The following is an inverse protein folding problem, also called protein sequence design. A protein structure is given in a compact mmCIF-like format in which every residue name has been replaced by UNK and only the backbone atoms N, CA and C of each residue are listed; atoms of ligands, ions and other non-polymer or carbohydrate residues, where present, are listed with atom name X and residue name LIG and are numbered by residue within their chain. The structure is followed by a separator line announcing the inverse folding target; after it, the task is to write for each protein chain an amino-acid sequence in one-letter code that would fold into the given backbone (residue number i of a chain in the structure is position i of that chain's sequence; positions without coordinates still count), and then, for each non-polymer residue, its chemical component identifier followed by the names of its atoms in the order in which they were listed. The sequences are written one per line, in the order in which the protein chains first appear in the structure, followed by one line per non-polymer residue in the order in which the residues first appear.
data_IF_693320131879
#
_entry.id   IF_693320131879
#
_cell.length_a   1.000
_cell.length_b   1.000
_cell.length_c   1.000
_cell.angle_alpha   90.00
_cell.angle_beta   90.00
_cell.angle_gamma   90.00
#
_symmetry.space_group_name_H-M   'P 1'
#
loop_
_entity.id
_entity.type
_entity.pdbx_description
1 polymer ?
#
# COMPACT_ATOMS: atom_id res chain seq x y z
N UNK A 1 -7.27 22.18 -8.52
CA UNK A 1 -7.55 21.12 -7.70
C UNK A 1 -7.08 21.47 -5.67
N UNK A 2 -7.98 21.70 -5.17
CA UNK A 2 -7.77 21.43 -3.51
C UNK A 2 -7.98 19.93 -3.57
N UNK A 3 -6.70 19.69 -3.18
CA UNK A 3 -6.31 18.07 -2.68
C UNK A 3 -6.00 18.15 -1.34
N UNK A 4 -6.43 17.16 -0.59
CA UNK A 4 -6.37 17.06 0.87
C UNK A 4 -5.56 15.33 0.63
N UNK A 5 -4.70 15.63 1.32
CA UNK A 5 -3.77 14.26 1.61
C UNK A 5 -3.91 13.84 3.31
N UNK A 6 -4.46 12.67 3.55
CA UNK A 6 -4.12 12.12 4.78
C UNK A 6 -3.21 11.05 4.47
N UNK A 7 -2.17 11.64 5.39
CA UNK A 7 -0.50 10.63 4.95
C UNK A 7 -0.16 10.82 6.41
N UNK A 8 0.53 10.21 6.84
CA UNK A 8 1.80 10.33 7.94
C UNK A 8 2.74 11.66 8.08
N UNK A 9 3.30 11.77 9.13
CA UNK A 9 3.62 13.52 9.25
C UNK A 9 4.87 13.66 8.25
N UNK A 10 4.42 14.80 7.92
CA UNK A 10 5.54 15.47 6.24
C UNK A 10 7.04 15.27 6.87
N UNK A 11 7.20 15.44 8.37
CA UNK A 11 8.70 15.73 8.35
C UNK A 11 9.32 14.91 8.16
N UNK A 12 8.77 13.37 8.42
CA UNK A 12 9.32 11.92 8.14
C UNK A 12 9.59 11.56 7.06
N UNK A 13 9.24 12.45 6.18
CA UNK A 13 9.19 11.63 4.61
C UNK A 13 10.57 11.81 3.88
N UNK A 14 11.02 10.55 3.88
CA UNK A 14 12.35 10.11 2.66
C UNK A 14 12.25 10.20 1.48
N UNK A 15 12.20 11.77 1.34
CA UNK A 15 11.80 12.67 0.08
C UNK A 15 12.40 11.79 -0.92
N UNK A 16 13.67 11.02 -1.21
CA UNK A 16 14.47 10.48 -2.34
C UNK A 16 13.69 9.23 -3.04
N UNK A 17 12.67 8.66 -1.67
CA UNK A 17 12.36 7.20 -2.39
C UNK A 17 10.57 7.32 -1.60
N UNK A 18 10.13 8.30 -1.21
CA UNK A 18 8.70 8.05 -0.46
C UNK A 18 7.42 8.49 -1.66
N UNK A 19 6.34 7.80 -1.87
CA UNK A 19 5.61 7.65 -3.47
C UNK A 19 4.53 9.00 -2.67
N UNK A 20 4.29 9.11 -1.90
CA UNK A 20 3.22 10.26 -1.16
C UNK A 20 3.47 11.36 -1.21
N UNK A 21 5.33 11.92 -1.04
CA UNK A 21 6.17 12.80 -1.61
C UNK A 21 6.17 13.32 -2.97
N UNK A 22 5.94 11.84 -3.74
CA UNK A 22 6.06 12.19 -5.11
C UNK A 22 4.56 12.53 -6.04
N UNK A 23 3.60 12.29 -5.53
CA UNK A 23 2.43 12.69 -5.55
C UNK A 23 2.13 14.15 -5.41
N UNK A 24 2.39 14.46 -4.31
CA UNK A 24 2.12 15.68 -3.75
C UNK A 24 3.02 16.70 -4.55
N UNK A 25 4.44 16.12 -5.15
CA UNK A 25 4.75 17.31 -5.77
C UNK A 25 4.70 17.58 -7.44
N UNK A 26 4.01 16.19 -7.78
CA UNK A 26 3.52 16.29 -9.19
C UNK A 26 2.08 17.15 -9.17
N UNK A 27 1.54 17.23 -8.09
CA UNK A 27 0.03 17.62 -7.92
C UNK A 27 0.69 19.34 -7.77
N UNK A 28 1.68 19.47 -7.02
CA UNK A 28 1.74 20.81 -7.20
C UNK A 28 2.78 21.62 -8.15
N UNK A 29 3.08 20.94 -8.76
CA UNK A 29 3.76 21.45 -10.46
C UNK A 29 2.42 21.65 -10.88
N UNK A 30 1.50 20.71 -11.09
CA UNK A 30 0.30 21.18 -11.88
C UNK A 30 -0.50 22.31 -11.34
N UNK A 31 -0.48 23.17 -10.61
CA UNK A 31 -0.60 23.94 -9.53
C UNK A 31 -1.85 24.00 -8.89
N UNK A 32 -1.89 22.70 -8.51
CA UNK A 32 -3.07 22.13 -7.73
C UNK A 32 -2.84 22.59 -6.36
N UNK A 33 -4.05 23.11 -5.14
CA UNK A 33 -3.43 23.52 -3.77
C UNK A 33 -3.51 22.25 -2.95
N UNK A 34 -2.62 22.13 -2.12
CA UNK A 34 -2.19 21.10 -1.39
C UNK A 34 -2.64 21.29 0.18
N UNK A 35 -3.23 20.13 0.48
CA UNK A 35 -3.83 20.19 2.27
C UNK A 35 -3.04 18.73 2.99
N UNK A 36 -2.71 18.75 3.99
CA UNK A 36 -2.05 17.41 4.77
C UNK A 36 -3.37 17.40 6.52
N UNK A 37 -3.18 16.65 6.31
CA UNK A 37 -3.65 15.65 8.02
C UNK A 37 -3.42 14.63 8.10
N UNK A 38 -3.69 14.23 9.40
CA UNK A 38 -3.54 12.69 9.87
C UNK A 38 -4.32 12.35 10.02
N UNK A 39 -4.74 10.86 10.11
CA UNK A 39 -5.73 9.80 9.87
C UNK A 39 -6.46 10.06 11.43
N UNK A 40 -5.45 10.32 12.49
CA UNK A 40 -6.30 10.61 13.84
C UNK A 40 -6.91 11.93 13.79
N UNK A 41 -6.96 12.59 13.01
CA UNK A 41 -7.76 14.04 13.26
C UNK A 41 -8.69 13.99 12.87
N UNK A 42 -9.33 13.25 11.72
CA UNK A 42 -10.26 13.35 11.70
C UNK A 42 -11.47 12.65 12.26
N UNK A 43 -12.40 13.81 12.12
CA UNK A 43 -13.70 13.88 13.74
C UNK A 43 -15.19 13.70 12.72
N UNK A 44 -16.04 13.71 13.59
CA UNK A 44 -17.30 14.26 13.10
C UNK A 44 -18.25 15.08 13.91
N UNK A 45 -18.28 16.16 13.62
CA UNK A 45 -18.82 17.48 14.20
C UNK A 45 -19.93 17.52 13.61
N UNK A 46 -21.70 16.89 14.78
CA UNK A 46 -23.09 17.78 14.34
C UNK A 46 -23.18 16.91 12.69
N UNK A 47 -22.65 15.49 12.42
CA UNK A 47 -23.29 14.63 11.22
C UNK A 47 -21.94 15.08 10.36
N UNK A 48 -21.02 15.82 10.45
CA UNK A 48 -20.39 16.42 9.00
C UNK A 48 -18.75 15.87 9.30
N UNK A 49 -18.13 15.44 8.28
CA UNK A 49 -17.16 14.36 8.82
C UNK A 49 -15.98 15.35 8.44
N UNK A 50 -14.80 16.37 9.59
CA UNK A 50 -14.24 16.81 9.47
C UNK A 50 -12.82 16.52 9.93
N UNK A 51 -11.75 17.59 9.65
CA UNK A 51 -10.55 17.24 9.74
C UNK A 51 -9.51 18.78 10.19
N UNK A 52 -9.13 19.04 11.77
CA UNK A 52 -8.22 19.84 10.82
C UNK A 52 -6.93 19.93 9.70
N UNK A 53 -6.93 20.69 8.77
CA UNK A 53 -6.28 20.74 8.07
C UNK A 53 -5.04 21.88 8.05
N UNK A 54 -4.14 21.19 7.39
CA UNK A 54 -2.90 22.39 7.44
C UNK A 54 -2.45 22.35 5.85
N UNK A 55 -3.01 24.02 5.17
CA UNK A 55 -2.51 24.15 3.81
C UNK A 55 -0.48 23.98 3.51
N UNK A 56 0.27 23.46 2.57
CA UNK A 56 1.15 23.68 2.46
C UNK A 56 2.19 24.04 1.26
N UNK A 57 3.29 23.79 0.67
CA UNK A 57 3.83 24.46 -0.28
C UNK A 57 5.09 24.08 -0.04
N UNK A 58 5.57 23.91 -1.61
CA UNK A 58 7.12 23.11 -1.81
C UNK A 58 7.74 24.38 -1.68
N UNK A 59 8.46 24.27 -1.39
CA UNK A 59 10.22 25.14 -1.24
C UNK A 59 10.99 24.82 -2.07
N UNK A 60 11.00 23.71 -2.86
CA UNK A 60 11.73 23.05 -3.37
C UNK A 60 12.99 22.21 -2.81
N UNK A 61 12.44 20.95 -3.00
CA UNK A 61 13.86 19.69 -2.42
C UNK A 61 14.90 20.01 -3.23
N UNK A 62 15.93 20.62 -3.09
CA UNK A 62 17.22 20.53 -3.58
C UNK A 62 18.26 19.42 -3.54
N UNK A 63 17.89 18.97 -2.64
CA UNK A 63 18.72 17.62 -1.77
C UNK A 63 17.52 16.43 -1.36
N UNK A 64 17.86 15.16 -2.21
CA UNK A 64 17.12 13.98 -1.57
C UNK A 64 16.97 13.95 -0.36
N UNK A 65 17.70 14.58 0.47
CA UNK A 65 18.29 14.34 2.13
C UNK A 65 17.24 15.38 2.86
N UNK A 66 16.64 16.63 2.39
CA UNK A 66 16.46 17.68 2.70
C UNK A 66 14.88 17.39 3.57
N UNK A 67 15.13 17.94 5.14
CA UNK A 67 13.77 17.66 5.84
C UNK A 67 12.73 19.21 5.86
N UNK A 68 13.42 20.15 4.94
CA UNK A 68 12.89 21.26 4.24
C UNK A 68 12.50 21.37 3.39
N UNK A 69 11.65 20.60 2.80
CA UNK A 69 10.84 20.83 1.08
C UNK A 69 9.85 20.96 1.33
N UNK A 70 9.06 21.77 2.57
CA UNK A 70 7.76 22.07 2.43
C UNK A 70 8.06 23.45 3.63
N UNK A 71 6.51 24.47 3.33
CA UNK A 71 6.07 25.27 4.30
C UNK A 71 4.74 25.29 4.34
N UNK A 72 4.81 25.26 5.35
CA UNK A 72 3.29 25.39 6.18
C UNK A 72 2.13 26.64 6.77
N UNK A 73 0.98 26.69 6.35
CA UNK A 73 0.31 28.12 6.71
C UNK A 73 -0.36 27.69 7.91
N UNK A 74 -1.30 28.70 8.34
CA UNK A 74 -2.46 28.35 9.79
C UNK A 74 -3.56 27.30 9.57
N UNK A 75 -3.42 26.35 10.09
CA UNK A 75 -4.42 25.29 10.10
C UNK A 75 -5.78 25.68 10.56
N UNK A 76 -6.26 25.25 10.09
CA UNK A 76 -8.16 25.30 9.77
C UNK A 76 -9.16 24.04 9.69
N UNK A 77 -10.36 24.33 10.30
CA UNK A 77 -10.97 22.84 10.19
C UNK A 77 -11.92 23.24 8.72
N UNK A 78 -12.18 21.79 8.05
CA UNK A 78 -12.77 21.81 6.73
C UNK A 78 -13.45 20.66 6.82
N UNK A 79 -14.56 20.22 6.21
CA UNK A 79 -15.19 19.30 6.13
C UNK A 79 -14.06 18.57 4.37
N UNK A 80 -14.75 17.12 5.10
CA UNK A 80 -13.89 16.64 3.99
C UNK A 80 -14.06 16.97 2.36
N UNK A 81 -15.85 17.00 2.10
CA UNK A 81 -16.07 17.35 1.27
C UNK A 81 -16.35 18.49 0.63
N UNK A 82 -15.56 19.36 1.30
CA UNK A 82 -15.14 20.96 0.12
C UNK A 82 -13.47 20.48 -0.60
N UNK A 83 -13.28 19.21 -0.36
CA UNK A 83 -11.88 19.15 -1.23
C UNK A 83 -12.29 18.41 -2.27
N UNK A 84 -11.57 18.73 -3.83
CA UNK A 84 -12.00 17.84 -5.07
C UNK A 84 -11.26 16.93 -5.01
N UNK A 85 -10.38 16.53 -4.02
CA UNK A 85 -9.81 15.04 -3.66
C UNK A 85 -9.24 14.97 -2.52
N UNK A 86 -9.17 13.98 -1.78
CA UNK A 86 -8.54 12.93 -0.71
C UNK A 86 -8.44 11.93 -0.76
N UNK A 87 -7.21 11.94 -0.68
CA UNK A 87 -6.22 10.77 -1.15
C UNK A 87 -5.59 10.27 0.30
N UNK A 88 -6.00 8.64 0.82
CA UNK A 88 -5.41 8.40 1.88
C UNK A 88 -4.23 7.61 1.31
N UNK A 89 -3.17 7.97 2.44
CA UNK A 89 -1.97 7.55 2.65
C UNK A 89 -1.14 7.39 3.61
N UNK A 90 -2.03 6.85 4.54
CA UNK A 90 -1.40 6.66 6.07
C UNK A 90 -0.80 5.17 6.14
N UNK A 91 -0.04 4.91 6.32
CA UNK A 91 0.94 3.44 6.17
C UNK A 91 0.43 2.66 7.01
N UNK A 92 -0.01 1.30 7.00
CA UNK A 92 -0.34 0.43 7.87
C UNK A 92 1.10 0.20 9.56
N UNK A 93 0.09 0.00 11.03
CA UNK A 93 -0.83 -1.42 10.60
C UNK A 93 -2.23 -0.88 9.80
N UNK A 94 -3.38 -1.74 9.96
CA UNK A 94 -4.46 -1.67 9.59
C UNK A 94 -4.93 -2.28 10.69
N UNK A 95 -5.03 -1.45 11.51
CA UNK A 95 -5.44 -1.66 13.38
C UNK A 95 -7.07 -0.92 13.17
N UNK A 96 -7.21 -1.25 14.35
CA UNK A 96 -8.77 -0.72 14.96
C UNK A 96 -8.35 0.92 14.31
N UNK A 97 -7.81 1.35 15.02
CA UNK A 97 -7.42 3.15 14.60
C UNK A 97 -7.91 3.56 12.94
N UNK A 98 -6.87 2.71 12.41
CA UNK A 98 -7.15 2.48 11.01
C UNK A 98 -8.30 2.42 9.93
N UNK A 99 -8.74 1.08 10.55
CA UNK A 99 -10.57 0.57 10.69
C UNK A 99 -11.22 1.41 10.88
N UNK A 100 -11.57 2.22 12.50
CA UNK A 100 -12.58 3.49 12.07
C UNK A 100 -11.99 4.64 10.98
N UNK A 101 -11.06 4.93 10.81
CA UNK A 101 -10.40 6.36 9.86
C UNK A 101 -11.35 5.78 8.50
N UNK A 102 -11.00 4.33 8.31
CA UNK A 102 -11.49 4.15 6.52
C UNK A 102 -13.55 3.91 6.74
N UNK A 103 -14.13 4.23 8.07
CA UNK A 103 -15.00 3.95 8.45
C UNK A 103 -15.67 5.13 8.32
N UNK A 104 -15.06 6.68 8.64
CA UNK A 104 -15.11 7.72 8.49
C UNK A 104 -15.15 8.46 7.31
N UNK A 105 -14.10 7.63 6.49
CA UNK A 105 -13.94 7.98 4.72
C UNK A 105 -15.41 7.83 4.41
N UNK A 106 -15.75 6.60 4.30
CA UNK A 106 -16.71 5.74 3.48
C UNK A 106 -18.38 6.79 4.17
N UNK A 107 -18.18 7.65 5.52
CA UNK A 107 -19.26 8.43 5.53
C UNK A 107 -19.36 9.50 4.89
N UNK A 108 -17.54 10.16 5.07
CA UNK A 108 -17.33 11.35 3.89
C UNK A 108 -17.92 11.12 2.77
N UNK A 109 -17.83 10.19 1.89
CA UNK A 109 -17.81 9.66 0.74
C UNK A 109 -19.42 9.70 0.43
N UNK A 110 -20.10 9.30 1.58
CA UNK A 110 -21.43 9.10 1.21
C UNK A 110 -21.80 11.18 1.56
N UNK A 111 -20.80 11.72 2.25
CA UNK A 111 -21.56 13.12 2.22
C UNK A 111 -20.96 13.98 0.58
N UNK A 112 -20.46 13.04 0.02
CA UNK A 112 -19.59 13.80 -1.35
C UNK A 112 -18.61 14.11 -1.44
N UNK A 113 -17.49 13.81 -0.46
CA UNK A 113 -16.60 13.91 -0.82
C UNK A 113 -15.66 12.60 -1.61
N UNK A 114 -14.67 12.86 -2.87
CA UNK A 114 -14.19 12.45 -3.43
C UNK A 114 -12.81 11.29 -2.95
N UNK A 115 -13.01 10.43 -2.11
CA UNK A 115 -11.67 9.34 -1.53
C UNK A 115 -11.18 8.26 -2.54
N UNK A 116 -9.84 8.60 -2.26
CA UNK A 116 -9.19 7.47 -3.11
C UNK A 116 -8.19 6.63 -2.46
N UNK A 117 -7.73 5.50 -1.90
CA UNK A 117 -8.96 4.38 -1.99
C UNK A 117 -10.10 4.89 -0.99
N UNK A 118 -10.94 4.21 -2.11
CA UNK A 118 -12.58 4.26 -1.22
C UNK A 118 -12.24 3.29 0.14
N UNK A 119 -13.19 4.24 1.49
CA UNK A 119 -12.99 3.66 2.82
C UNK A 119 -13.18 2.22 2.87
N UNK A 120 -14.43 1.62 1.85
CA UNK A 120 -15.28 0.78 1.77
C UNK A 120 -14.14 -0.41 1.42
N UNK A 121 -13.58 0.32 0.33
CA UNK A 121 -12.30 -1.01 -0.51
C UNK A 121 -11.12 -1.30 0.28
N UNK A 122 -10.73 -0.35 1.06
CA UNK A 122 -9.16 -0.63 2.02
C UNK A 122 -10.25 -1.93 2.97
N UNK A 123 -11.49 -1.49 3.58
CA UNK A 123 -11.94 -2.39 4.43
C UNK A 123 -11.97 -3.94 4.18
N UNK A 124 -12.31 -4.07 3.04
CA UNK A 124 -13.54 -5.29 2.24
C UNK A 124 -12.15 -5.84 1.55
N UNK A 125 -10.91 -5.39 1.54
CA UNK A 125 -9.73 -5.82 0.55
C UNK A 125 -8.36 -5.87 1.40
N UNK A 126 -8.49 -6.42 2.50
CA UNK A 126 -7.73 -6.68 3.56
C UNK A 126 -6.04 -7.59 2.68
N UNK A 127 -4.73 -6.66 2.54
CA UNK A 127 -3.91 -6.59 1.43
C UNK A 127 -3.03 -8.36 1.05
N UNK A 128 -3.37 -9.09 2.71
CA UNK A 128 -2.98 -10.52 1.89
C UNK A 128 -4.04 -11.77 2.04
N UNK A 129 -5.63 -11.36 2.67
CA UNK A 129 -6.69 -12.36 2.43
C UNK A 129 -7.38 -12.11 1.18
N UNK A 130 -6.58 -10.84 0.25
CA UNK A 130 -7.06 -10.25 -0.93
C UNK A 130 -6.73 -10.86 -1.98
N UNK A 131 -5.53 -11.91 -2.15
CA UNK A 131 -4.98 -12.74 -2.96
C UNK A 131 -6.16 -14.35 -2.81
N UNK A 132 -6.89 -14.80 -1.97
CA UNK A 132 -7.64 -15.74 -2.12
C UNK A 132 -8.81 -15.47 -3.18
N UNK A 133 -8.82 -14.17 -3.50
CA UNK A 133 -10.30 -14.10 -4.39
C UNK A 133 -9.82 -14.85 -6.14
N UNK A 134 -8.45 -14.68 -6.08
CA UNK A 134 -7.44 -15.28 -7.26
C UNK A 134 -6.45 -16.55 -7.20
N UNK A 135 -7.08 -17.84 -6.81
CA UNK A 135 -6.74 -18.99 -6.53
C UNK A 135 -5.69 -19.40 -7.23
N UNK A 136 -6.13 -19.02 -8.69
CA UNK A 136 -4.90 -19.68 -9.84
C UNK A 136 -3.69 -18.72 -10.06
N UNK A 137 -3.65 -17.68 -9.15
CA UNK A 137 -2.34 -16.94 -8.94
C UNK A 137 -1.62 -17.22 -7.62
N UNK A 138 -2.06 -17.85 -6.56
CA UNK A 138 -1.34 -17.81 -5.79
C UNK A 138 -0.73 -19.78 -5.57
N UNK A 139 -0.02 -19.82 -4.25
CA UNK A 139 1.26 -20.82 -4.29
C UNK A 139 -0.35 -21.13 -2.75
N UNK A 140 -0.05 -22.48 -2.69
CA UNK A 140 -0.81 -23.52 -1.87
C UNK A 140 -0.59 -22.48 -0.26
N UNK A 141 -1.72 -22.28 -0.10
CA UNK A 141 -1.63 -21.29 1.58
C UNK A 141 -3.11 -21.95 2.28
N UNK A 142 -2.59 -21.45 3.54
CA UNK A 142 -4.22 -21.64 4.51
C UNK A 142 -4.05 -20.60 5.06
N UNK A 143 -5.29 -19.92 6.27
CA UNK A 143 -5.57 -18.85 6.73
C UNK A 143 -6.23 -19.67 7.87
N UNK A 144 -5.68 -20.09 9.26
CA UNK A 144 -5.96 -20.21 10.46
C UNK A 144 -5.90 -19.77 11.87
N UNK A 145 -6.28 -19.81 12.50
CA UNK A 145 -5.88 -19.86 13.78
C UNK A 145 -5.67 -20.73 14.71
N UNK A 146 -5.79 -22.13 14.58
CA UNK A 146 -4.95 -23.16 14.91
C UNK A 146 -3.59 -23.44 14.75
N UNK A 147 -2.92 -23.82 15.45
CA UNK A 147 -1.73 -24.11 15.44
C UNK A 147 -1.33 -25.37 14.82
N UNK A 148 -2.27 -26.29 15.16
CA UNK A 148 -2.02 -27.55 14.66
C UNK A 148 -2.12 -27.76 13.23
N UNK A 149 -3.35 -27.06 12.49
CA UNK A 149 -3.05 -27.17 11.16
C UNK A 149 -2.07 -26.23 10.17
N UNK A 150 -1.33 -25.19 11.00
CA UNK A 150 0.01 -24.69 10.68
C UNK A 150 0.76 -25.99 10.61
N UNK A 151 1.18 -26.66 11.72
CA UNK A 151 1.90 -27.83 11.50
C UNK A 151 1.96 -29.21 10.48
N UNK A 152 0.60 -29.21 10.47
CA UNK A 152 0.45 -30.35 9.00
C UNK A 152 0.50 -29.78 7.97
N UNK A 153 0.33 -27.87 7.45
CA UNK A 153 0.52 -27.59 6.22
C UNK A 153 2.45 -28.03 6.37
N UNK A 154 2.80 -27.54 7.41
CA UNK A 154 4.49 -27.84 7.40
C UNK A 154 4.70 -28.82 6.73
N UNK A 155 4.40 -29.67 7.61
CA UNK A 155 4.83 -31.31 7.65
C UNK A 155 4.16 -31.86 5.62
N UNK A 156 2.80 -31.03 5.14
CA UNK A 156 2.96 -31.24 3.55
C UNK A 156 3.89 -30.60 2.62
N UNK A 157 3.95 -29.27 2.98
CA UNK A 157 4.64 -28.94 2.03
C UNK A 157 6.32 -28.24 2.86
N UNK A 158 6.67 -29.29 3.50
CA UNK A 158 7.79 -28.78 4.13
C UNK A 158 8.47 -27.77 4.61
N UNK A 159 8.62 -26.41 3.48
CA UNK A 159 9.12 -24.84 3.94
C UNK A 159 7.99 -24.30 3.40
N UNK A 160 7.81 -23.20 4.50
CA UNK A 160 6.67 -22.26 4.57
C UNK A 160 6.65 -20.72 4.57
N UNK A 161 6.34 -19.94 4.34
CA UNK A 161 6.06 -18.47 5.14
C UNK A 161 5.08 -18.85 5.82
N UNK A 162 5.05 -17.97 6.89
CA UNK A 162 4.25 -17.47 7.88
C UNK A 162 4.38 -16.22 8.12
N UNK A 163 3.06 -15.35 8.03
CA UNK A 163 2.84 -14.18 8.26
C UNK A 163 1.20 -14.11 9.17
N UNK A 164 1.03 -12.45 9.87
CA UNK A 164 0.50 -11.58 10.41
C UNK A 164 -0.46 -10.99 8.99
N UNK A 165 -1.94 -10.99 9.75
CA UNK A 165 -2.77 -10.48 8.15
C UNK A 165 -2.42 -8.89 8.24
N UNK A 166 -2.26 -8.31 9.78
CA UNK A 166 -2.64 -6.73 9.76
C UNK A 166 -0.88 -6.16 9.71
N UNK A 167 0.01 -7.11 9.61
CA UNK A 167 1.67 -5.90 9.32
C UNK A 167 2.27 -5.69 8.09
N UNK A 168 2.82 -4.99 8.22
CA UNK A 168 3.88 -4.72 6.81
C UNK A 168 4.83 -4.31 7.02
N UNK A 169 5.94 -4.16 5.91
CA UNK A 169 7.37 -4.15 5.97
C UNK A 169 8.03 -5.14 6.37
N UNK A 170 7.53 -6.90 5.67
CA UNK A 170 8.29 -7.62 6.37
C UNK A 170 8.33 -7.85 7.85
N UNK A 171 7.56 -7.76 8.91
CA UNK A 171 7.73 -7.27 10.27
C UNK A 171 6.44 -9.18 10.36
N UNK A 172 6.84 -9.90 11.34
CA UNK A 172 6.62 -11.04 11.74
C UNK A 172 6.44 -12.10 10.63
N UNK A 173 6.73 -11.65 9.72
CA UNK A 173 7.12 -12.88 8.86
C UNK A 173 7.99 -13.87 9.01
N UNK A 174 8.08 -15.40 9.04
CA UNK A 174 8.83 -16.27 9.38
C UNK A 174 8.83 -17.55 8.20
N UNK A 175 9.89 -18.03 8.15
CA UNK A 175 9.81 -18.63 7.44
C UNK A 175 10.33 -20.02 8.35
N UNK A 176 9.53 -20.88 8.31
CA UNK A 176 9.89 -22.16 8.74
C UNK A 176 9.90 -23.92 7.51
N UNK A 177 10.90 -24.20 8.53
CA UNK A 177 11.04 -25.70 7.65
C UNK A 177 10.89 -26.87 8.91
N UNK A 178 10.57 -27.78 8.97
CA UNK A 178 10.60 -29.27 9.61
C UNK A 178 11.82 -29.21 10.75
N UNK A 179 12.92 -28.88 10.06
CA UNK A 179 13.86 -29.00 11.41
C UNK A 179 14.22 -28.02 12.12
N UNK A 180 13.56 -26.88 12.13
CA UNK A 180 13.30 -25.69 13.34
C UNK A 180 13.27 -26.00 14.51
N UNK A 181 13.84 -25.90 15.28
CA UNK A 181 13.55 -26.06 17.08
C UNK A 181 13.18 -24.90 17.49
N UNK A 182 12.34 -23.99 17.03
CA UNK A 182 11.85 -23.20 17.25
C UNK A 182 10.09 -22.70 17.16
N UNK A 183 9.98 -23.49 16.18
CA UNK A 183 8.37 -23.76 15.53
C UNK A 183 7.31 -23.41 16.62
N UNK A 184 7.10 -24.03 17.63
CA UNK A 184 6.48 -24.27 18.59
C UNK A 184 6.35 -22.55 19.17
N UNK A 185 7.24 -22.09 19.68
CA UNK A 185 7.49 -20.49 20.06
C UNK A 185 7.27 -19.76 19.35
N UNK A 186 7.39 -19.89 17.67
CA UNK A 186 7.09 -19.20 16.78
C UNK A 186 5.79 -19.05 17.00
N UNK A 187 5.10 -19.86 16.73
CA UNK A 187 3.35 -20.16 16.58
C UNK A 187 2.99 -19.81 18.00
N UNK A 188 3.23 -19.84 18.95
CA UNK A 188 2.71 -19.35 20.20
C UNK A 188 2.71 -17.81 20.37
N UNK A 189 3.77 -17.04 19.84
CA UNK A 189 3.75 -15.76 19.59
C UNK A 189 3.08 -15.28 19.08
N UNK A 190 3.15 -15.62 17.27
CA UNK A 190 2.78 -14.98 16.41
C UNK A 190 1.15 -15.31 16.31
N UNK A 191 0.59 -16.38 16.90
CA UNK A 191 -0.84 -16.84 16.81
C UNK A 191 -1.55 -16.69 18.14
N UNK A 192 -0.53 -15.55 19.27
CA UNK A 192 -1.40 -15.34 20.38
C UNK A 192 -1.64 -16.75 21.01
N UNK A 193 -1.36 -17.70 21.22
CA UNK A 193 -1.91 -19.12 21.87
C UNK A 193 -3.68 -18.55 20.82
N UNK A 194 -3.34 -19.51 19.72
CA UNK A 194 -4.46 -19.68 19.02
C UNK A 194 -5.62 -18.45 19.03
N UNK A 195 -5.47 -17.78 19.07
CA UNK A 195 -6.48 -17.00 19.60
C UNK A 195 -6.56 -15.44 18.12
N UNK A 196 -5.09 -15.61 17.14
CA UNK A 196 -4.84 -14.25 16.05
C UNK A 196 -4.60 -15.34 14.95
N UNK A 197 -5.87 -14.92 14.05
CA UNK A 197 -5.48 -15.41 12.59
C UNK A 197 -4.14 -15.20 12.13
N UNK A 198 -4.10 -16.37 11.48
CA UNK A 198 -2.20 -16.09 10.37
C UNK A 198 -2.92 -16.63 9.38
N UNK A 199 -1.77 -16.25 8.36
CA UNK A 199 -1.42 -16.82 6.99
C UNK A 199 -0.87 -18.04 6.79
N UNK A 200 -0.29 -19.03 6.04
CA UNK A 200 0.62 -19.71 5.73
C UNK A 200 0.68 -20.25 4.52
N UNK A 201 1.90 -19.86 3.84
CA UNK A 201 1.86 -20.16 2.12
C UNK A 201 3.57 -21.34 2.48
N UNK A 202 3.02 -21.68 1.37
CA UNK A 202 4.08 -22.53 0.59
C UNK A 202 5.33 -21.57 0.33
N UNK A 203 6.16 -22.11 0.97
CA UNK A 203 8.19 -21.21 0.50
C UNK A 203 7.94 -20.88 -0.75
N UNK A 204 8.35 -19.59 -1.84
CA UNK A 204 8.66 -19.66 -2.97
C UNK A 204 10.19 -19.68 -3.30
N UNK A 205 11.08 -20.26 -3.44
CA UNK A 205 12.34 -19.97 -4.15
C UNK A 205 12.67 -19.04 -4.79
N UNK A 206 12.33 -18.37 -5.78
CA UNK A 206 12.24 -16.82 -6.66
C UNK A 206 12.38 -16.06 -6.06
N UNK A 207 11.86 -15.77 -4.49
CA UNK A 207 12.25 -14.57 -3.82
C UNK A 207 13.60 -13.90 -3.99
N UNK A 208 14.92 -15.04 -4.13
CA UNK A 208 15.67 -14.61 -4.06
C UNK A 208 16.09 -13.78 -5.85
N UNK A 209 15.51 -13.82 -6.61
CA UNK A 209 15.46 -12.88 -7.52
C UNK A 209 14.62 -11.61 -7.31
N UNK A 210 13.89 -11.51 -6.45
CA UNK A 210 12.89 -10.41 -5.77
C UNK A 210 11.74 -10.68 -5.80
N UNK A 211 10.71 -10.08 -4.73
CA UNK A 211 9.66 -9.81 -4.93
C UNK A 211 9.12 -8.37 -5.48
N UNK A 212 8.52 -8.67 -6.23
CA UNK A 212 7.95 -7.74 -7.69
C UNK A 212 6.61 -7.42 -7.44
N UNK A 213 7.08 -5.70 -6.95
CA UNK A 213 6.05 -4.61 -6.96
C UNK A 213 5.33 -4.24 -8.12
N UNK A 214 4.16 -4.91 -8.54
CA UNK A 214 3.48 -4.41 -9.76
C UNK A 214 2.63 -2.81 -9.34
N UNK A 215 2.41 -1.94 -10.05
CA UNK A 215 1.43 -0.65 -9.54
C UNK A 215 0.00 -0.62 -10.83
N UNK A 216 -0.98 -1.07 -10.39
CA UNK A 216 -2.24 -1.11 -10.95
C UNK A 216 -2.78 0.56 -10.71
N UNK A 217 -3.29 1.29 -11.09
CA UNK A 217 -3.75 3.10 -10.99
C UNK A 217 -4.89 3.13 -12.07
N UNK A 218 -6.27 2.87 -11.76
CA UNK A 218 -7.48 3.34 -12.22
C UNK A 218 -7.75 2.11 -13.24
N UNK A 219 -7.24 0.70 -12.73
CA UNK A 219 -7.74 -0.11 -13.41
C UNK A 219 -6.51 -0.39 -14.67
N UNK A 220 -5.83 0.23 -14.79
CA UNK A 220 -4.00 0.56 -15.71
C UNK A 220 -3.07 -0.23 -15.11
N UNK A 221 -2.14 -1.33 -15.65
CA UNK A 221 -0.97 -1.49 -15.16
C UNK A 221 0.40 -1.03 -15.47
N UNK A 222 1.01 -0.89 -14.82
CA UNK A 222 2.34 0.17 -15.02
C UNK A 222 3.13 -1.02 -15.35
N UNK A 223 4.07 -1.00 -16.80
CA UNK A 223 4.63 -1.55 -17.09
C UNK A 223 6.06 -1.64 -16.82
N UNK A 224 5.94 -1.46 -15.98
CA UNK A 224 6.95 -1.64 -14.75
C UNK A 224 7.13 -2.01 -13.36
N UNK A 225 7.50 -3.47 -13.04
CA UNK A 225 7.70 -4.15 -11.85
C UNK A 225 9.10 -3.50 -11.03
N UNK A 226 8.50 -3.56 -9.71
CA UNK A 226 9.75 -2.75 -8.97
C UNK A 226 10.25 -4.23 -8.17
N UNK A 227 11.30 -5.34 -8.85
CA UNK A 227 11.87 -6.36 -7.84
C UNK A 227 12.78 -5.37 -6.85
N UNK A 228 11.96 -5.95 -5.60
CA UNK A 228 13.01 -5.99 -4.46
C UNK A 228 13.74 -7.31 -3.76
N UNK A 229 15.23 -7.07 -4.13
CA UNK A 229 15.66 -8.36 -4.11
C UNK A 229 16.53 -8.10 -2.29
N UNK A 230 15.68 -9.15 -1.63
CA UNK A 230 16.96 -9.42 -0.74
C UNK A 230 18.04 -9.47 -0.01
N UNK A 231 18.53 -8.82 1.10
CA UNK A 231 20.26 -8.76 1.10
C UNK A 231 20.81 -10.43 1.47
N UNK A 232 22.18 -10.51 1.55
CA UNK A 232 22.34 -12.04 1.95
C UNK A 232 21.94 -12.25 3.16
N UNK A 233 21.59 -13.47 2.83
CA UNK A 233 20.62 -14.17 4.12
C UNK A 233 19.53 -12.96 4.97
N UNK A 234 18.82 -12.66 3.87
CA UNK A 234 17.43 -12.31 4.51
C UNK A 234 16.57 -12.86 3.65
N UNK A 235 15.38 -13.77 4.12
CA UNK A 235 14.14 -13.77 3.33
C UNK A 235 13.11 -12.59 2.62
N UNK A 236 12.97 -11.45 3.55
CA UNK A 236 12.01 -10.65 3.17
C UNK A 236 13.08 -9.53 1.84
N UNK A 237 12.33 -8.92 0.61
CA UNK A 237 13.02 -8.43 -0.08
C UNK A 237 12.22 -6.87 0.19
N UNK A 238 11.08 -6.93 1.03
CA UNK A 238 10.70 -5.50 1.69
C UNK A 238 11.55 -4.12 1.48
N UNK A 239 11.65 -3.29 1.12
CA UNK A 239 12.99 -1.86 1.25
C UNK A 239 12.68 -1.54 2.51
N UNK A 240 12.17 -1.57 3.29
CA UNK A 240 11.85 -1.43 4.91
C UNK A 240 13.08 -2.43 5.17
N UNK A 241 12.86 -3.49 5.22
CA UNK A 241 14.32 -4.08 5.64
C UNK A 241 15.52 -4.27 4.70
N UNK A 242 16.10 -3.44 4.20
CA UNK A 242 17.05 -3.28 3.47
C UNK A 242 17.27 -3.89 1.91
N UNK A 243 16.50 -3.87 1.36
CA UNK A 243 15.86 -5.06 0.09
C UNK A 243 16.79 -3.36 -1.07
N UNK A 244 17.14 -4.04 -1.79
CA UNK A 244 17.37 -3.23 -2.95
C UNK A 244 16.67 -3.16 -4.42
N UNK A 245 16.03 -2.06 -4.47
CA UNK A 245 14.81 -2.08 -5.44
C UNK A 245 15.51 -2.08 -6.95
N UNK A 246 15.26 -3.21 -7.96
CA UNK A 246 15.39 -2.25 -9.23
C UNK A 246 13.98 -2.62 -9.92
N UNK A 247 14.11 -1.48 -11.16
CA UNK A 247 12.99 -1.72 -11.70
C UNK A 247 12.99 -2.52 -13.07
N UNK A 248 12.29 -3.39 -13.70
CA UNK A 248 12.25 -4.01 -14.39
C UNK A 248 10.55 -4.20 -15.36
N UNK A 249 11.53 -4.51 -16.83
CA UNK A 249 9.84 -4.64 -17.36
C UNK A 249 9.12 -6.13 -16.90
N UNK A 250 7.18 -5.63 -16.99
CA UNK A 250 6.76 -6.98 -16.70
C UNK A 250 6.92 -8.59 -17.44
N UNK A 251 6.80 -9.37 -16.88
CA UNK A 251 7.15 -10.90 -17.65
C UNK A 251 5.80 -10.99 -18.08
N UNK A 252 5.53 -11.65 -19.05
CA UNK A 252 3.98 -12.23 -19.58
C UNK A 252 3.04 -12.70 -18.59
N UNK A 253 3.81 -13.60 -17.05
CA UNK A 253 3.22 -13.73 -16.11
C UNK A 253 2.66 -12.84 -15.14
N UNK A 254 3.72 -11.77 -14.78
CA UNK A 254 3.22 -10.33 -14.35
C UNK A 254 1.81 -9.96 -15.09
N UNK A 255 2.24 -9.78 -16.23
CA UNK A 255 0.92 -9.00 -17.19
C UNK A 255 -0.38 -10.11 -16.81
N UNK A 256 -0.17 -11.01 -16.90
CA UNK A 256 -1.54 -12.18 -16.89
C UNK A 256 -2.15 -11.63 -15.65
N UNK A 257 -1.26 -12.23 -14.46
CA UNK A 257 -1.74 -11.28 -13.25
C UNK A 257 -2.40 -9.88 -12.68
N UNK A 258 -1.69 -8.93 -13.36
CA UNK A 258 -2.50 -7.78 -12.97
C UNK A 258 -3.05 -7.30 -13.80
N UNK A 259 -2.99 -7.86 -15.40
CA UNK A 259 -4.26 -7.60 -16.44
C UNK A 259 -5.73 -8.16 -15.65
N UNK A 260 -5.75 -9.37 -14.41
CA UNK A 260 -6.43 -10.23 -14.41
C UNK A 260 -7.27 -9.35 -12.87
N UNK A 261 -6.41 -9.33 -11.91
CA UNK A 261 -6.79 -8.34 -11.22
C UNK A 261 -7.43 -6.42 -11.36
N UNK A 262 -6.81 -5.76 -12.33
CA UNK A 262 -6.74 -4.49 -12.63
C UNK A 262 -8.54 -4.43 -12.60
N UNK A 263 -9.57 -4.50 -13.67
CA UNK A 263 -10.78 -4.33 -13.47
C UNK A 263 -11.31 -4.58 -12.18
N UNK A 264 -11.02 -5.54 -11.73
CA UNK A 264 -11.53 -6.34 -10.21
C UNK A 264 -10.98 -5.06 -9.11
N UNK A 265 -9.86 -4.58 -9.19
CA UNK A 265 -9.81 -3.37 -8.43
C UNK A 265 -10.61 -1.97 -8.32
N UNK A 266 -10.31 -1.43 -10.24
CA UNK A 266 -11.07 -0.28 -10.17
C UNK A 266 -12.53 -0.67 -9.98
N UNK A 267 -13.51 -2.07 -9.85
CA UNK A 267 -14.89 -2.19 -9.88
C UNK A 267 -14.74 -1.29 -8.26
N UNK A 268 -14.14 -1.83 -7.48
CA UNK A 268 -14.00 -1.74 -6.28
C UNK A 268 -13.76 -0.32 -5.59
N UNK A 269 -13.55 0.45 -6.14
CA UNK A 269 -12.93 1.76 -5.84
C UNK A 269 -11.44 1.36 -5.45
N UNK A 270 -10.89 0.99 -5.81
CA UNK A 270 -9.16 1.11 -5.67
C UNK A 270 -9.18 1.89 -6.79
N UNK A 271 -8.28 3.24 -6.75
CA UNK A 271 -7.59 3.92 -7.37
C UNK A 271 -6.22 3.43 -7.82
N UNK A 272 -5.24 3.03 -6.46
CA UNK A 272 -3.86 3.14 -6.80
C UNK A 272 -3.93 1.17 -5.77
N UNK A 273 -3.12 0.44 -6.22
CA UNK A 273 -2.93 -0.69 -5.65
C UNK A 273 -1.59 -1.23 -5.91
N UNK A 274 -0.83 -1.92 -4.99
CA UNK A 274 0.85 -2.69 -5.58
C UNK A 274 0.17 -4.07 -4.77
N UNK A 275 0.76 -4.51 -6.28
CA UNK A 275 0.42 -5.70 -6.39
C UNK A 275 2.18 -6.89 -6.28
N UNK A 276 2.40 -7.81 -5.16
CA UNK A 276 3.23 -8.13 -4.95
C UNK A 276 3.53 -9.83 -5.60
N UNK A 277 4.36 -10.00 -6.46
CA UNK A 277 4.56 -11.12 -6.96
C UNK A 277 6.20 -11.66 -7.07
N UNK A 278 6.04 -12.98 -6.59
CA UNK A 278 7.51 -13.85 -6.47
C UNK A 278 7.37 -15.10 -7.50
N UNK A 279 8.36 -15.09 -8.10
CA UNK A 279 8.65 -16.14 -9.27
C UNK A 279 7.27 -16.04 -10.28
N UNK A 280 5.94 -16.75 -10.36
CA UNK A 280 4.99 -17.01 -10.80
C UNK A 280 3.86 -16.87 -10.05
N UNK A 281 3.43 -16.31 -8.66
CA UNK A 281 2.55 -16.21 -7.63
C UNK A 281 2.30 -14.96 -7.07
N UNK A 282 0.83 -14.50 -6.68
CA UNK A 282 0.54 -13.45 -6.21
C UNK A 282 1.06 -13.58 -4.69
N UNK A 283 1.15 -12.66 -3.95
CA UNK A 283 1.65 -12.89 -2.66
C UNK A 283 0.63 -11.88 -1.66
N UNK A 284 0.57 -10.38 -2.15
CA UNK A 284 -0.25 -9.54 -1.58
C UNK A 284 -0.37 -8.44 -2.73
N UNK A 285 -2.29 -8.00 -2.00
CA UNK A 285 -2.35 -7.27 -2.50
C UNK A 285 -2.21 -5.36 -1.81
N UNK A 286 -1.58 -4.78 -2.22
CA UNK A 286 -1.15 -3.56 -1.29
C UNK A 286 -2.31 -2.61 -1.48
N UNK A 287 -3.33 -1.96 -0.81
CA UNK A 287 -4.01 -1.27 -1.35
C UNK A 287 -4.43 0.41 -0.26
N UNK A 288 -3.23 -0.14 0.85
CA UNK A 288 -3.22 1.34 1.96
C UNK A 288 -2.55 2.31 0.90
N UNK A 289 -0.92 2.39 1.23
CA UNK A 289 -0.10 3.12 0.76
C UNK A 289 1.15 2.16 0.09
N UNK A 290 0.84 1.83 -0.88
CA UNK A 290 1.50 0.88 -1.55
C UNK A 290 3.05 2.17 -2.64
N UNK A 291 4.12 1.66 -2.09
CA UNK A 291 5.41 2.51 -2.86
C UNK A 291 5.60 1.90 -3.65
N UNK A 292 7.08 2.68 -4.63
CA UNK A 292 7.76 2.42 -5.77
C UNK A 292 7.85 3.20 -6.84
N UNK A 293 6.82 4.27 -6.68
CA UNK A 293 6.95 5.94 -7.48
C UNK A 293 8.57 5.91 -8.21
N UNK A 294 8.89 6.21 -7.29
CA UNK A 294 10.29 6.90 -7.63
C UNK A 294 11.46 5.72 -8.37
N UNK A 295 11.39 4.41 -7.65
CA UNK A 295 12.28 4.20 -7.98
C UNK A 295 11.64 3.65 -9.57
N UNK A 296 10.87 3.22 -9.63
CA UNK A 296 10.15 3.06 -11.21
C UNK A 296 10.57 4.35 -12.34
N UNK A 297 10.31 5.61 -11.86
CA UNK A 297 10.63 6.97 -12.64
C UNK A 297 11.85 7.04 -12.95
N UNK A 298 12.97 6.74 -11.91
CA UNK A 298 14.13 7.49 -11.56
C UNK A 298 14.77 5.84 -12.68
N UNK A 299 14.56 5.18 -12.37
CA UNK A 299 15.07 3.77 -13.26
C UNK A 299 14.69 3.64 -14.89
N UNK A 300 13.42 3.64 -15.05
CA UNK A 300 12.85 3.55 -16.33
C UNK A 300 12.29 4.79 -17.10
N UNK A 301 12.72 6.07 -16.63
CA UNK A 301 12.20 7.38 -17.13
C UNK A 301 10.33 7.45 -17.52
N UNK A 302 9.37 6.36 -16.50
CA UNK A 302 7.89 6.52 -16.52
C UNK A 302 7.84 7.52 -15.37
N UNK A 303 7.06 7.92 -15.92
CA UNK A 303 6.38 9.26 -14.60
C UNK A 303 5.34 8.42 -14.15
N UNK A 304 5.52 7.82 -13.14
CA UNK A 304 4.12 7.00 -12.33
C UNK A 304 3.26 7.58 -11.18
N UNK A 305 3.88 9.27 -10.53
CA UNK A 305 3.12 10.07 -10.19
C UNK A 305 2.32 11.08 -11.74
N UNK A 306 2.65 11.31 -12.41
CA UNK A 306 1.67 11.97 -13.51
C UNK A 306 0.66 11.38 -13.88
N UNK A 307 0.96 9.36 -14.15
CA UNK A 307 -0.18 8.74 -14.39
C UNK A 307 -1.26 8.69 -13.14
N UNK A 308 -0.83 8.99 -11.67
CA UNK A 308 -1.61 8.52 -10.58
C UNK A 308 -2.62 9.91 -10.60
N UNK A 309 -1.82 11.14 -10.99
CA UNK A 309 -2.61 12.11 -10.90
C UNK A 309 -3.43 12.42 -12.04
N UNK A 310 -2.85 12.04 -12.82
CA UNK A 310 -3.80 12.28 -14.08
C UNK A 310 -5.57 11.06 -13.66
N UNK A 311 -5.07 10.31 -13.09
CA UNK A 311 -6.08 9.25 -12.44
C UNK A 311 -7.11 10.22 -11.86
N UNK A 312 -6.53 10.62 -10.34
CA UNK A 312 -6.73 11.70 -9.48
C UNK A 312 -8.08 12.46 -10.37
N UNK A 313 -7.54 13.44 -11.07
CA UNK A 313 -7.93 14.50 -11.78
C UNK A 313 -9.07 14.02 -12.64
N UNK A 314 -9.33 12.98 -13.67
CA UNK A 314 -10.35 12.23 -13.94
C UNK A 314 -11.84 11.62 -13.22
N UNK A 315 -11.31 10.97 -12.15
CA UNK A 315 -12.46 11.32 -10.72
C UNK A 315 -12.86 12.62 -10.28
N UNK A 316 -12.20 13.44 -10.50
CA UNK A 316 -13.05 14.71 -9.81
C UNK A 316 -13.58 15.42 -10.81
N UNK A 317 -13.47 15.01 -11.96
CA UNK A 317 -14.02 15.79 -13.10
C UNK A 317 -13.13 17.03 -13.55
N UNK A 318 -11.65 17.30 -12.92
CA UNK A 318 -11.37 18.10 -13.14
C UNK A 318 -10.83 18.25 -14.83
N UNK A 319 -11.20 19.10 -15.39
CA UNK A 319 -10.71 19.96 -16.72
C UNK A 319 -9.61 21.02 -16.33
N UNK A 320 -8.44 21.05 -16.90
CA UNK A 320 -7.74 21.84 -16.90
C UNK A 320 -8.18 22.86 -17.56
N UNK A 321 -7.61 24.16 -17.10
CA UNK A 321 -7.96 25.64 -18.25
C UNK A 321 -7.00 25.25 -19.33
N UNK A 322 -7.64 25.84 -20.82
CA UNK A 322 -6.90 25.16 -21.55
C UNK A 322 -5.87 26.48 -22.25
#
# INVERSE_FOLDING_TARGET
MNILFIADPMANFKTYKDTTYAMMREAYTRGHTLFHTLATQLTVVSGSVQTTVTPFTFIGAQNDHDHAWFTVQTPFQAALNTFDAVIMRTDPPFDMQYLYATQLLTLAEQQGAHVFNSGQAMRDFNEKLAILNFPQFIAPTIVTTYAQQVKEFLSEYQDIIIKPLDGMGGMGIFRLTQSDPNINSILEILMRMDTRTIMAQQYIPDIIKGDKRILVIDGEVVPFALARIPQNGETRGNLAAGGRGVAQKLTTRDKEIADTLAPELKKRGILLAGLDVIGDYLTEVNVTSPTGFQEITKQQNFDVAALFINAVERHANFQAAA
#
